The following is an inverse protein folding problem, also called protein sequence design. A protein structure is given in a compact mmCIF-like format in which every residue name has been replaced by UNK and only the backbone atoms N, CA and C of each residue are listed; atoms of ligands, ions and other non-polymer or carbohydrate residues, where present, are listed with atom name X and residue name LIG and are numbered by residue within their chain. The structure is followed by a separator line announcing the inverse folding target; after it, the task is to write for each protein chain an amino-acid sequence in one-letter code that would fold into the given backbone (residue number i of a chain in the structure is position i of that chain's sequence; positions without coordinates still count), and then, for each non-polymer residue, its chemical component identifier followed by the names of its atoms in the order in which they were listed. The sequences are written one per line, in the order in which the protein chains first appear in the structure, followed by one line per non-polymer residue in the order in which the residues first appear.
data_IF_137488833835
#
_entry.id   IF_137488833835
#
_cell.length_a   1.000
_cell.length_b   1.000
_cell.length_c   1.000
_cell.angle_alpha   90.00
_cell.angle_beta   90.00
_cell.angle_gamma   90.00
#
_symmetry.space_group_name_H-M   'P 1'
#
loop_
_entity.id
_entity.type
_entity.pdbx_description
1 polymer ?
#
# COMPACT_ATOMS: atom_id res chain seq x y z
N UNK A 1 -6.83 14.67 -16.25
CA UNK A 1 -7.36 13.67 -15.42
C UNK A 1 -7.43 14.41 -13.63
N UNK A 2 -8.52 14.25 -12.98
CA UNK A 2 -8.23 14.37 -11.35
C UNK A 2 -7.19 13.38 -11.04
N UNK A 3 -6.41 13.60 -10.27
CA UNK A 3 -5.50 12.82 -9.12
C UNK A 3 -6.52 12.53 -8.28
N UNK A 4 -6.29 11.05 -8.13
CA UNK A 4 -7.14 10.25 -6.99
C UNK A 4 -5.94 10.68 -5.78
N UNK A 5 -6.56 10.85 -4.73
CA UNK A 5 -6.13 11.27 -3.38
C UNK A 5 -5.42 9.96 -2.90
N UNK A 6 -4.48 9.64 -2.49
CA UNK A 6 -3.59 7.80 -2.21
C UNK A 6 -2.80 9.01 -1.26
N UNK A 7 -2.75 7.75 -0.03
CA UNK A 7 -1.82 7.76 0.71
C UNK A 7 -0.72 6.92 0.90
N UNK A 8 0.77 6.78 1.02
CA UNK A 8 1.47 5.74 0.68
C UNK A 8 2.17 5.92 1.81
N UNK A 9 2.63 4.47 2.40
CA UNK A 9 3.32 4.51 4.18
C UNK A 9 4.38 3.27 4.12
N UNK A 10 5.84 3.88 4.96
CA UNK A 10 6.28 2.47 5.14
C UNK A 10 6.42 2.18 6.58
N UNK A 11 5.81 0.83 6.97
CA UNK A 11 5.94 0.05 8.29
C UNK A 11 7.04 -0.53 8.78
N UNK A 12 7.65 -0.21 9.52
CA UNK A 12 8.71 -0.96 10.27
C UNK A 12 8.73 -2.28 10.82
N UNK A 13 7.02 -3.01 10.64
CA UNK A 13 7.00 -4.25 10.62
C UNK A 13 6.46 -4.74 9.22
N UNK A 14 5.96 -6.02 9.15
CA UNK A 14 6.05 -6.96 8.30
C UNK A 14 4.92 -7.84 9.06
N UNK A 15 3.31 -7.19 9.14
CA UNK A 15 2.25 -7.88 9.75
C UNK A 15 1.92 -9.01 8.76
N UNK A 16 1.55 -10.23 9.32
CA UNK A 16 1.15 -11.37 8.73
C UNK A 16 -0.17 -10.86 7.46
N UNK A 17 0.06 -11.66 6.34
CA UNK A 17 -1.60 -11.31 5.05
C UNK A 17 -2.78 -11.99 5.88
N UNK A 18 -2.53 -12.70 6.50
CA UNK A 18 -3.96 -13.32 7.19
C UNK A 18 -4.47 -12.54 8.68
N UNK A 19 -3.32 -11.76 8.89
CA UNK A 19 -3.89 -10.51 9.96
C UNK A 19 -4.06 -9.43 9.35
N UNK A 20 -3.85 -9.02 8.43
CA UNK A 20 -4.13 -7.85 7.22
C UNK A 20 -5.33 -7.75 6.42
N UNK A 21 -5.75 -9.42 6.15
CA UNK A 21 -7.27 -9.61 5.62
C UNK A 21 -8.33 -9.16 6.78
N UNK A 22 -7.53 -10.26 7.55
CA UNK A 22 -8.70 -10.16 8.94
C UNK A 22 -9.01 -8.84 9.47
N UNK A 23 -8.39 -7.53 9.12
CA UNK A 23 -8.61 -6.29 10.03
C UNK A 23 -9.36 -5.68 8.90
N UNK A 24 -9.02 -6.10 7.58
CA UNK A 24 -10.05 -5.40 6.39
C UNK A 24 -10.86 -5.70 6.36
N UNK A 25 -11.19 -6.52 6.20
CA UNK A 25 -12.88 -7.53 6.12
C UNK A 25 -13.80 -7.00 6.46
N UNK A 26 -13.82 -6.68 8.21
CA UNK A 26 -14.62 -5.73 8.57
C UNK A 26 -14.93 -4.28 7.79
N UNK A 27 -14.19 -3.54 7.53
CA UNK A 27 -14.36 -2.37 6.67
C UNK A 27 -14.75 -2.49 5.56
N UNK A 28 -15.10 -3.67 4.83
CA UNK A 28 -15.98 -4.00 3.25
C UNK A 28 -15.02 -4.43 2.43
N UNK A 29 -13.51 -4.28 2.88
CA UNK A 29 -12.36 -4.63 1.86
C UNK A 29 -12.40 -6.09 1.70
N UNK A 30 -11.89 -6.69 0.83
CA UNK A 30 -12.09 -7.65 -0.01
C UNK A 30 -10.81 -7.74 -0.70
N UNK A 31 -9.97 -9.38 -0.51
CA UNK A 31 -8.59 -9.61 -1.15
C UNK A 31 -9.21 -9.87 -3.18
N UNK A 32 -8.45 -8.77 -4.01
CA UNK A 32 -8.85 -8.80 -5.43
C UNK A 32 -7.37 -9.38 -6.05
N UNK A 33 -6.37 -9.07 -5.58
CA UNK A 33 -5.32 -9.57 -5.92
C UNK A 33 -3.90 -10.18 -5.22
N UNK A 34 -3.62 -11.02 -5.30
CA UNK A 34 -2.10 -11.87 -4.68
C UNK A 34 -1.20 -11.91 -6.06
N UNK A 35 0.19 -11.48 -5.11
CA UNK A 35 1.47 -12.47 -5.64
C UNK A 35 2.59 -12.62 -4.78
N UNK A 36 2.66 -13.83 -4.67
CA UNK A 36 4.00 -14.31 -4.16
C UNK A 36 4.96 -13.43 -3.90
N UNK A 37 5.74 -13.61 -3.21
CA UNK A 37 7.02 -13.12 -3.34
C UNK A 37 7.94 -13.98 -4.59
N UNK A 38 8.80 -13.12 -5.24
CA UNK A 38 9.61 -13.51 -6.32
C UNK A 38 11.16 -12.89 -5.90
N UNK A 39 11.84 -14.38 -6.31
CA UNK A 39 13.28 -14.19 -6.58
C UNK A 39 14.01 -14.21 -7.84
N UNK A 40 14.69 -13.27 -7.98
CA UNK A 40 15.64 -13.19 -9.17
C UNK A 40 17.32 -13.15 -9.23
N UNK A 41 17.98 -13.97 -9.62
CA UNK A 41 19.42 -13.88 -9.68
C UNK A 41 19.89 -12.68 -10.13
N UNK A 42 19.09 -11.26 -10.90
CA UNK A 42 19.48 -10.69 -11.74
C UNK A 42 18.55 -9.00 -11.39
N UNK A 43 17.51 -9.05 -10.78
CA UNK A 43 16.71 -8.17 -10.43
C UNK A 43 16.60 -8.04 -8.48
N UNK A 44 16.26 -6.94 -7.97
CA UNK A 44 15.77 -7.06 -6.73
C UNK A 44 15.23 -7.74 -6.45
N UNK A 45 14.82 -8.42 -5.45
CA UNK A 45 13.64 -9.45 -5.20
C UNK A 45 12.56 -8.54 -5.14
N UNK A 46 11.10 -9.31 -5.21
CA UNK A 46 9.79 -8.38 -5.24
C UNK A 46 9.44 -9.27 -4.41
N UNK A 47 9.03 -8.43 -2.83
CA UNK A 47 8.39 -8.70 -1.52
C UNK A 47 6.62 -9.45 -2.35
N UNK A 48 6.02 -9.98 -1.50
CA UNK A 48 4.67 -10.29 -1.87
C UNK A 48 3.76 -9.31 -1.97
N UNK A 49 3.07 -9.29 -2.70
CA UNK A 49 1.36 -8.16 -3.26
C UNK A 49 0.65 -8.54 -2.92
N UNK A 50 -0.58 -7.79 -1.85
CA UNK A 50 -1.86 -7.95 -1.75
C UNK A 50 -2.43 -6.86 -2.01
N UNK A 51 -3.52 -6.43 -2.55
CA UNK A 51 -4.45 -5.77 -2.84
C UNK A 51 -5.99 -6.17 -2.87
N UNK A 52 -6.32 -5.49 -1.95
CA UNK A 52 -7.86 -5.15 -1.19
C UNK A 52 -8.92 -3.57 -1.68
N UNK A 53 -9.78 -4.48 -2.09
CA UNK A 53 -11.19 -3.02 -3.03
C UNK A 53 -12.13 -3.28 -2.05
N UNK A 54 -12.81 -2.53 -1.77
CA UNK A 54 -14.13 -2.23 -1.55
C UNK A 54 -15.13 -1.72 -2.54
N UNK A 55 -16.27 -1.94 -2.19
CA UNK A 55 -17.52 -1.61 -2.97
C UNK A 55 -17.98 -0.16 -3.75
N UNK A 56 -17.17 0.68 -2.74
CA UNK A 56 -17.10 2.12 -3.09
C UNK A 56 -15.54 2.21 -4.08
N UNK A 57 -14.33 1.39 -4.24
CA UNK A 57 -13.54 1.54 -5.33
C UNK A 57 -12.38 2.39 -4.50
N UNK A 58 -12.71 2.12 -3.09
CA UNK A 58 -11.37 2.27 -1.89
C UNK A 58 -10.09 0.97 -2.45
N UNK A 59 -8.87 1.28 -2.04
CA UNK A 59 -7.99 0.11 -2.24
C UNK A 59 -6.85 0.30 -1.33
N UNK A 60 -6.83 -1.14 -1.08
CA UNK A 60 -5.51 -1.22 -0.12
C UNK A 60 -4.32 -1.68 -0.72
N UNK A 61 -3.29 -1.06 -1.27
CA UNK A 61 -2.14 -2.22 -1.66
C UNK A 61 -0.78 -2.15 -0.38
N UNK A 62 -0.61 -3.45 -0.42
CA UNK A 62 0.71 -4.45 1.20
C UNK A 62 1.60 -4.69 0.83
N UNK A 63 2.98 -4.40 0.13
CA UNK A 63 3.65 -5.07 0.01
C UNK A 63 4.58 -5.81 1.58
N UNK A 64 4.28 -6.92 1.86
CA UNK A 64 4.74 -7.85 2.60
C UNK A 64 6.33 -8.26 2.90
N UNK A 65 7.22 -7.20 2.81
CA UNK A 65 8.50 -7.29 2.73
C UNK A 65 9.39 -5.88 2.51
N UNK A 66 10.35 -5.80 2.51
CA UNK A 66 11.13 -5.04 2.06
C UNK A 66 11.21 -4.86 0.68
N UNK A 67 10.87 -3.60 -0.04
CA UNK A 67 10.77 -3.54 -1.44
C UNK A 67 12.30 -2.12 -1.85
N UNK A 68 12.86 -2.48 -3.14
CA UNK A 68 13.69 -1.74 -2.86
C UNK A 68 13.52 -0.43 -3.91
N UNK A 69 14.09 0.48 -3.95
CA UNK A 69 13.86 1.35 -4.78
C UNK A 69 14.38 1.64 -6.09
N UNK A 70 14.53 2.49 -6.75
CA UNK A 70 15.09 2.74 -7.94
C UNK A 70 16.90 3.17 -8.23
N UNK A 71 17.03 2.96 -8.79
CA UNK A 71 18.92 3.48 -8.85
C UNK A 71 18.93 5.13 -8.63
N UNK A 72 19.12 5.40 -7.45
CA UNK A 72 19.63 7.07 -7.14
C UNK A 72 18.70 7.61 -6.22
N UNK A 73 17.77 6.49 -5.71
CA UNK A 73 16.32 7.10 -4.64
C UNK A 73 16.70 6.41 -3.33
N UNK A 74 16.17 6.87 -2.09
CA UNK A 74 16.08 5.82 -0.69
C UNK A 74 15.14 5.73 0.06
N UNK A 75 14.96 4.80 0.46
CA UNK A 75 13.67 4.53 1.27
C UNK A 75 14.00 4.65 2.56
N UNK A 76 13.10 5.31 3.39
CA UNK A 76 13.69 5.07 4.83
C UNK A 76 13.76 3.60 5.07
N UNK A 77 14.58 3.16 6.11
CA UNK A 77 14.28 1.52 6.57
C UNK A 77 12.48 1.02 7.14
N UNK A 78 12.36 0.12 6.77
CA UNK A 78 11.19 -0.32 6.23
C UNK A 78 11.18 -2.00 6.51
N UNK A 79 10.19 -2.79 6.62
CA UNK A 79 9.74 -4.24 6.61
C UNK A 79 8.50 -4.31 6.06
N UNK A 80 7.64 -3.77 5.34
CA UNK A 80 6.46 -3.34 4.70
C UNK A 80 5.76 -2.10 4.08
N UNK A 81 5.44 -1.78 2.99
CA UNK A 81 4.87 -0.57 2.01
C UNK A 81 3.32 -0.62 1.98
N UNK A 82 2.70 0.41 2.07
CA UNK A 82 1.69 0.34 1.95
C UNK A 82 1.02 1.71 0.98
N UNK A 83 -0.13 1.55 -0.01
CA UNK A 83 -1.08 2.30 -0.03
C UNK A 83 -2.44 2.55 0.28
N UNK A 84 -3.26 3.62 0.56
CA UNK A 84 -4.46 3.77 0.56
C UNK A 84 -5.02 4.66 -0.66
N UNK A 85 -5.99 4.17 -1.54
CA UNK A 85 -6.42 5.08 -2.55
C UNK A 85 -7.53 5.07 -2.53
N UNK A 86 -8.31 6.45 -2.77
CA UNK A 86 -9.45 7.09 -2.42
C UNK A 86 -10.63 6.34 -3.48
N UNK A 87 -11.27 5.98 -3.19
CA UNK A 87 -12.47 5.47 -4.00
C UNK A 87 -13.55 6.63 -4.21
N UNK A 88 -14.91 6.56 -4.06
CA UNK A 88 -15.83 7.29 -4.59
C UNK A 88 -16.43 7.63 -3.19
N UNK A 89 -15.78 7.03 -2.00
CA UNK A 89 -16.41 7.11 -0.36
C UNK A 89 -14.89 7.80 0.23
N UNK A 90 -14.55 9.26 0.16
CA UNK A 90 -13.72 10.01 1.07
C UNK A 90 -13.43 9.28 2.60
N UNK A 91 -14.80 8.85 2.97
CA UNK A 91 -14.78 8.43 4.73
C UNK A 91 -14.34 7.20 4.57
N UNK A 92 -14.93 6.23 3.52
CA UNK A 92 -13.93 5.29 3.92
C UNK A 92 -12.72 5.03 3.30
N UNK A 93 -12.27 5.58 2.25
CA UNK A 93 -10.99 6.30 2.33
C UNK A 93 -9.89 6.57 4.08
N UNK A 94 -10.40 7.26 4.41
CA UNK A 94 -10.18 7.70 5.45
C UNK A 94 -9.93 7.08 7.06
N UNK A 95 -11.19 6.56 7.05
CA UNK A 95 -11.45 5.34 8.13
C UNK A 95 -10.39 4.12 7.86
N UNK A 96 -10.10 3.90 6.23
CA UNK A 96 -9.14 2.78 6.24
C UNK A 96 -7.68 2.90 6.67
N UNK A 97 -7.27 4.49 6.43
CA UNK A 97 -6.37 4.89 6.53
C UNK A 97 -6.10 4.70 7.95
N UNK A 98 -6.42 5.66 9.03
CA UNK A 98 -6.81 5.15 10.29
C UNK A 98 -6.86 4.09 11.14
N UNK A 99 -7.45 3.16 10.64
CA UNK A 99 -7.59 2.17 11.32
C UNK A 99 -5.59 1.08 11.11
N UNK A 100 -5.32 1.47 9.57
CA UNK A 100 -4.16 0.74 9.37
C UNK A 100 -3.23 1.72 10.10
N UNK A 101 -3.10 3.01 10.16
CA UNK A 101 -1.71 3.69 11.09
C UNK A 101 -2.22 3.41 12.60
N UNK A 102 -3.23 2.98 13.10
CA UNK A 102 -3.32 2.94 14.32
C UNK A 102 -2.90 1.57 14.94
N UNK A 103 -3.31 0.59 13.67
CA UNK A 103 -2.67 -0.84 14.26
C UNK A 103 -1.40 -1.40 13.73
N UNK A 104 -0.52 -0.90 12.57
CA UNK A 104 0.76 -1.01 12.69
C UNK A 104 1.67 0.25 12.47
N UNK A 105 1.19 1.15 12.89
CA UNK A 105 1.79 2.42 13.10
C UNK A 105 2.31 2.85 12.04
N UNK A 106 1.73 3.53 10.73
CA UNK A 106 2.16 3.91 9.63
C UNK A 106 1.96 5.36 9.44
N UNK A 107 3.41 5.48 8.96
CA UNK A 107 3.24 7.08 9.02
C UNK A 107 3.11 7.84 7.39
N UNK A 108 1.80 7.83 7.44
CA UNK A 108 0.94 8.27 5.85
C UNK A 108 1.79 9.26 5.55
N UNK A 109 2.32 9.54 4.04
CA UNK A 109 2.54 10.76 3.52
C UNK A 109 1.03 10.72 2.00
N UNK A 110 1.08 11.51 2.03
CA UNK A 110 -0.30 12.44 1.23
C UNK A 110 0.89 12.50 -0.41
N UNK A 111 0.48 11.88 -1.09
CA UNK A 111 0.82 10.99 -2.63
C UNK A 111 0.12 12.14 -3.12
N UNK A 112 0.44 13.45 -3.16
CA UNK A 112 -0.51 14.37 -4.26
C UNK A 112 0.45 14.02 -5.86
N UNK A 113 1.56 13.49 -5.52
CA UNK A 113 2.85 14.02 -6.55
C UNK A 113 2.95 12.82 -8.05
N UNK A 114 1.87 11.61 -7.96
CA UNK A 114 1.52 10.54 -8.86
C UNK A 114 1.70 11.52 -10.64
N UNK A 115 2.64 12.77 -11.01
CA UNK A 115 2.34 13.27 -11.99
C UNK A 115 3.58 14.11 -12.21
N UNK A 116 4.59 13.85 -12.03
CA UNK A 116 5.62 14.69 -12.24
C UNK A 116 6.90 13.43 -12.75
N UNK A 117 6.77 12.66 -13.77
CA UNK A 117 7.89 11.97 -14.73
C UNK A 117 7.03 11.37 -15.75
N UNK A 118 6.38 12.31 -16.91
CA UNK A 118 6.43 11.92 -18.07
C UNK A 118 6.59 12.74 -19.22
N UNK A 119 7.73 12.32 -19.88
CA UNK A 119 8.51 13.09 -21.45
C UNK A 119 8.97 14.27 -21.15
N UNK A 120 10.69 14.01 -20.93
CA UNK A 120 11.30 15.16 -21.56
C UNK A 120 12.54 14.20 -22.62
#
# INVERSE_FOLDING_TARGET
MKQTPAFDGFCQTCPDPQEVTNALEPLGLSLHFQLDAQHSYNLPDLPAQYHYRDVHGTEVMFLAGTDHPEVGTRFPAHQSRWWVICGSSPFAFNLVAQELASRWGIPWQDDQEMDTHSVA
#
